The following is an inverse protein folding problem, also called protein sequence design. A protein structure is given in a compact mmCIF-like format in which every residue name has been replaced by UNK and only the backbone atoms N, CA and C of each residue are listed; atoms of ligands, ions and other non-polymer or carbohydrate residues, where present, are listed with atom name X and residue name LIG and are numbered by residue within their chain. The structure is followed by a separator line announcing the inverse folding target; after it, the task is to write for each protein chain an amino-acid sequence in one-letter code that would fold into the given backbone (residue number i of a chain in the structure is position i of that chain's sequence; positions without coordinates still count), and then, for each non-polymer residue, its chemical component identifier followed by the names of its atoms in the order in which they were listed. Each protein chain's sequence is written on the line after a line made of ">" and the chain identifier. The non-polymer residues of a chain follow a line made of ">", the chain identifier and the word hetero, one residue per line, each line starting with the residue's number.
data_IF_010301705529
#
_entry.id   IF_010301705529
#
_cell.length_a   1.000
_cell.length_b   1.000
_cell.length_c   1.000
_cell.angle_alpha   90.00
_cell.angle_beta   90.00
_cell.angle_gamma   90.00
#
_symmetry.space_group_name_H-M   'P 1'
#
loop_
_entity.id
_entity.type
_entity.pdbx_description
1 polymer ?
#
# COMPACT_ATOMS: atom_id res chain seq x y z
N UNK A 1 5.60 -2.33 9.32
CA UNK A 1 6.29 -2.08 7.51
C UNK A 1 7.58 -2.16 7.66
N UNK A 2 8.00 -3.77 6.74
CA UNK A 2 9.48 -3.64 6.84
C UNK A 2 9.99 -2.91 5.39
N UNK A 3 11.28 -2.39 5.42
CA UNK A 3 11.88 -2.02 4.54
C UNK A 3 13.23 -2.51 4.10
N UNK A 4 13.38 -3.22 2.53
CA UNK A 4 14.38 -3.87 2.38
C UNK A 4 15.11 -2.82 1.19
N UNK A 5 16.59 -3.21 1.27
CA UNK A 5 17.61 -2.59 1.07
C UNK A 5 18.02 -3.15 0.08
N UNK A 6 18.34 -3.41 -1.27
CA UNK A 6 19.77 -4.18 -2.05
C UNK A 6 21.05 -3.77 -2.24
N UNK A 7 22.19 -3.16 -1.39
CA UNK A 7 22.64 -2.17 -1.96
C UNK A 7 23.64 -2.67 -3.18
N UNK A 8 23.60 -4.04 -3.66
CA UNK A 8 24.51 -4.09 -4.91
C UNK A 8 23.54 -3.28 -6.21
N UNK A 9 22.10 -3.14 -6.06
CA UNK A 9 21.93 -2.29 -7.81
C UNK A 9 21.21 -1.21 -7.05
N UNK A 10 21.39 -0.62 -5.49
CA UNK A 10 20.77 0.33 -4.83
C UNK A 10 19.50 0.78 -5.19
N UNK A 11 18.62 -0.48 -4.91
CA UNK A 11 17.22 -0.75 -5.05
C UNK A 11 16.34 -0.79 -3.69
N UNK A 12 15.53 -0.28 -3.36
CA UNK A 12 14.84 0.13 -1.49
C UNK A 12 13.23 -0.78 -2.70
N UNK A 13 12.80 -1.70 -1.43
CA UNK A 13 11.69 -2.09 -1.37
C UNK A 13 10.40 -1.97 -0.44
N UNK A 14 9.83 -1.82 0.11
CA UNK A 14 8.54 -1.82 1.02
C UNK A 14 7.66 -2.44 0.48
N UNK A 15 7.31 -3.44 2.04
CA UNK A 15 6.93 -5.25 1.94
C UNK A 15 4.99 -4.20 2.34
N UNK A 16 4.62 -4.62 1.38
CA UNK A 16 2.54 -4.11 1.70
C UNK A 16 1.91 -5.32 1.21
N UNK A 17 0.72 -5.12 1.92
CA UNK A 17 -0.21 -6.05 1.45
C UNK A 17 -1.13 -5.59 -0.05
N UNK A 18 -1.38 -6.31 -0.64
CA UNK A 18 -2.38 -5.90 -1.91
C UNK A 18 -3.53 -5.94 -1.23
N UNK A 19 -4.97 -5.89 -2.00
CA UNK A 19 -6.61 -5.62 -1.82
C UNK A 19 -6.91 -7.00 -1.41
N UNK A 20 -5.70 -8.41 -1.74
CA UNK A 20 -6.17 -9.93 -1.60
C UNK A 20 -5.67 -10.20 -0.06
N UNK A 21 -4.44 -9.62 0.61
CA UNK A 21 -4.16 -9.89 1.62
C UNK A 21 -2.74 -10.35 1.31
N UNK A 22 -2.31 -10.79 0.31
CA UNK A 22 -0.92 -11.07 0.08
C UNK A 22 0.44 -10.31 0.05
N UNK A 23 1.10 -10.66 0.25
CA UNK A 23 2.88 -9.81 0.53
C UNK A 23 2.89 -9.23 -0.73
N UNK A 24 3.26 -8.06 -1.09
CA UNK A 24 3.55 -7.57 -2.53
C UNK A 24 5.02 -6.78 -2.49
N UNK A 25 5.85 -6.79 -2.92
CA UNK A 25 7.15 -5.90 -2.99
C UNK A 25 7.10 -4.87 -3.73
N UNK A 26 7.00 -3.77 -2.96
CA UNK A 26 6.80 -2.35 -3.63
C UNK A 26 8.39 -1.47 -3.50
N UNK A 27 8.46 -1.04 -4.82
CA UNK A 27 9.55 0.01 -5.24
C UNK A 27 9.34 1.16 -4.78
N UNK A 28 10.43 1.28 -3.65
CA UNK A 28 10.03 3.02 -3.06
C UNK A 28 11.15 3.72 -3.12
N UNK A 29 11.45 5.01 -2.95
CA UNK A 29 12.35 6.00 -2.98
C UNK A 29 13.51 5.91 -1.81
N UNK A 30 14.84 6.30 -2.77
CA UNK A 30 15.86 6.27 -0.96
C UNK A 30 15.01 6.97 -0.09
N UNK A 31 14.65 8.18 0.32
CA UNK A 31 14.00 9.07 1.25
C UNK A 31 12.76 8.25 1.66
N UNK A 32 12.20 7.16 1.26
CA UNK A 32 11.00 6.81 1.57
C UNK A 32 11.86 5.69 2.26
N UNK A 33 13.12 5.30 1.75
CA UNK A 33 13.69 3.83 2.35
C UNK A 33 14.11 4.47 4.08
N UNK A 34 14.42 5.82 4.65
CA UNK A 34 14.76 6.09 5.03
C UNK A 34 13.93 6.19 7.01
N UNK A 35 12.48 5.62 6.37
CA UNK A 35 12.02 5.81 7.49
C UNK A 35 10.66 4.00 7.36
N UNK A 36 10.78 4.01 8.56
CA UNK A 36 9.17 2.90 8.70
C UNK A 36 8.13 3.01 9.29
N UNK A 37 6.84 2.57 8.81
CA UNK A 37 5.82 2.52 9.86
C UNK A 37 5.53 1.30 10.68
N UNK A 38 5.32 1.83 12.43
CA UNK A 38 5.42 0.61 13.10
C UNK A 38 4.32 0.83 13.67
N UNK A 39 2.67 -0.13 14.06
CA UNK A 39 2.04 0.17 14.87
C UNK A 39 2.46 -0.52 16.41
N UNK A 40 2.35 0.60 17.13
CA UNK A 40 2.55 0.06 18.59
C UNK A 40 1.34 -1.18 18.88
N UNK A 41 1.78 -1.84 19.25
CA UNK A 41 0.64 -3.27 20.43
C UNK A 41 0.38 -3.08 21.13
N UNK A 42 1.56 -2.00 22.94
CA UNK A 42 1.72 -1.95 23.96
C UNK A 42 1.99 -0.96 24.16
N UNK A 43 1.30 -0.09 24.46
CA UNK A 43 1.02 1.01 25.75
C UNK A 43 -0.04 1.05 26.12
N UNK A 44 -0.38 1.69 27.26
CA UNK A 44 -0.63 1.31 28.72
C UNK A 44 -2.53 0.97 27.95
N UNK A 45 -3.04 1.71 26.91
CA UNK A 45 -4.12 1.66 26.07
C UNK A 45 -4.16 2.19 24.93
N UNK A 46 -3.44 2.21 23.96
CA UNK A 46 -3.36 2.49 22.46
C UNK A 46 -2.51 2.30 21.48
N UNK A 47 -3.60 2.03 20.06
CA UNK A 47 -3.26 1.02 18.96
C UNK A 47 -2.59 2.07 18.08
N UNK A 48 -1.60 2.97 18.07
CA UNK A 48 -1.38 3.99 17.91
C UNK A 48 -0.27 3.59 16.29
N UNK A 49 -0.27 4.68 15.49
CA UNK A 49 0.80 4.33 14.43
C UNK A 49 2.44 5.24 14.62
N UNK A 50 3.45 4.94 14.71
CA UNK A 50 4.94 5.64 14.79
C UNK A 50 5.53 5.79 13.55
N UNK A 51 5.85 6.59 13.25
CA UNK A 51 7.27 6.50 12.31
C UNK A 51 8.28 6.25 12.40
N UNK A 52 9.07 6.18 12.49
CA UNK A 52 10.67 4.97 12.89
C UNK A 52 11.72 5.68 12.11
N UNK A 53 12.31 6.15 12.19
CA UNK A 53 13.56 6.46 11.45
C UNK A 53 14.68 4.82 11.92
N UNK A 54 14.95 4.36 10.40
CA UNK A 54 15.52 3.25 9.93
C UNK A 54 17.02 3.42 11.07
N UNK A 55 17.33 4.24 10.34
CA UNK A 55 19.17 4.85 10.92
C UNK A 55 19.25 4.76 12.25
N UNK A 56 18.55 5.38 13.20
CA UNK A 56 18.50 6.18 14.55
C UNK A 56 17.90 5.50 15.47
N UNK A 57 16.64 4.63 14.72
CA UNK A 57 15.73 4.41 16.15
C UNK A 57 14.75 5.16 16.01
N UNK A 58 15.01 6.31 16.57
CA UNK A 58 14.48 7.29 16.88
C UNK A 58 12.76 7.57 16.42
N UNK A 59 11.88 7.81 17.00
CA UNK A 59 10.39 8.08 16.51
C UNK A 59 10.63 9.54 16.11
N UNK A 60 10.37 9.57 14.77
CA UNK A 60 10.04 10.89 14.03
C UNK A 60 8.41 11.42 14.37
N UNK A 61 7.76 10.67 14.20
CA UNK A 61 6.13 11.29 14.05
C UNK A 61 5.00 10.13 14.73
N UNK A 62 4.20 10.47 15.39
CA UNK A 62 3.22 9.74 15.94
C UNK A 62 1.85 10.15 15.48
N UNK A 63 1.09 9.36 14.90
CA UNK A 63 -0.15 9.29 14.45
C UNK A 63 -1.10 8.82 15.53
N UNK A 64 -1.69 9.45 16.13
CA UNK A 64 -2.89 9.00 17.29
C UNK A 64 -4.04 8.42 16.79
N UNK A 65 -4.39 7.73 17.62
CA UNK A 65 -6.02 6.66 17.19
C UNK A 65 -6.95 7.31 18.18
N UNK A 66 -8.01 7.46 17.98
CA UNK A 66 -8.96 7.71 19.07
C UNK A 66 -10.30 6.91 18.89
N UNK A 67 -10.49 5.73 19.03
CA UNK A 67 -11.49 4.61 18.52
C UNK A 67 -11.85 4.15 19.50
N UNK A 68 -12.91 3.21 19.12
CA UNK A 68 -13.34 1.79 20.02
C UNK A 68 -12.83 0.56 19.14
N UNK A 69 -13.25 -0.79 19.82
CA UNK A 69 -12.59 -1.89 19.07
C UNK A 69 -13.18 -2.17 17.91
N UNK A 70 -14.11 -1.91 17.43
CA UNK A 70 -14.50 -2.27 16.09
C UNK A 70 -14.38 -1.19 15.41
N UNK A 71 -14.18 -1.04 14.69
CA UNK A 71 -13.96 0.01 13.14
C UNK A 71 -14.26 -0.20 12.06
N UNK A 72 -15.19 0.72 11.37
CA UNK A 72 -16.04 1.23 10.31
C UNK A 72 -15.25 1.58 9.32
N UNK A 73 -14.77 1.07 8.20
CA UNK A 73 -13.70 1.59 7.49
C UNK A 73 -14.98 2.15 6.11
N UNK A 74 -14.56 3.00 5.57
CA UNK A 74 -14.89 3.69 3.92
C UNK A 74 -13.82 3.77 2.98
N UNK A 75 -13.84 2.61 2.38
CA UNK A 75 -12.88 3.17 1.15
C UNK A 75 -12.99 4.47 0.46
N UNK A 76 -12.03 4.63 -1.24
CA UNK A 76 -12.17 5.57 -1.78
C UNK A 76 -12.96 5.65 -2.65
N UNK A 77 -14.16 4.41 -2.97
CA UNK A 77 -15.00 4.60 -3.71
C UNK A 77 -16.27 4.37 -2.86
N UNK A 78 -16.15 4.64 -1.71
CA UNK A 78 -17.57 4.78 -0.63
C UNK A 78 -18.25 3.67 -0.33
N UNK A 79 -17.59 2.39 -0.32
CA UNK A 79 -17.79 0.99 0.05
C UNK A 79 -17.25 0.87 1.20
N UNK A 80 -18.36 0.57 2.24
CA UNK A 80 -18.01 0.31 3.75
C UNK A 80 -17.61 -1.31 3.72
N UNK A 81 -17.17 -1.31 5.25
CA UNK A 81 -16.91 -2.63 5.23
C UNK A 81 -16.23 -2.32 7.34
N UNK A 82 -16.42 -3.87 7.70
CA UNK A 82 -15.96 -3.35 9.79
C UNK A 82 -14.33 -4.23 9.41
N UNK A 83 -13.71 -3.62 10.59
CA UNK A 83 -12.61 -4.15 11.18
C UNK A 83 -12.14 -4.82 12.36
N UNK A 84 -11.28 -5.41 13.15
CA UNK A 84 -11.26 -5.00 14.69
C UNK A 84 -9.98 -4.46 14.42
N UNK A 85 -9.80 -3.63 15.81
CA UNK A 85 -8.87 -2.33 15.50
C UNK A 85 -7.31 -3.45 15.88
N UNK A 86 -7.57 -4.33 16.43
CA UNK A 86 -5.72 -4.97 16.29
C UNK A 86 -5.21 -5.31 14.94
N UNK A 87 -6.65 -5.12 13.41
CA UNK A 87 -6.31 -5.89 12.26
C UNK A 87 -5.65 -4.82 11.66
N UNK A 88 -6.31 -3.08 12.04
CA UNK A 88 -5.87 -1.93 11.15
C UNK A 88 -4.36 -1.52 11.68
N UNK A 89 -3.92 -0.34 10.58
CA UNK A 89 -2.55 -0.18 10.57
C UNK A 89 -3.04 1.40 9.86
N UNK A 90 -2.93 1.91 10.67
CA UNK A 90 -2.94 3.70 10.13
C UNK A 90 -1.40 4.11 9.68
N UNK A 91 -1.35 4.56 8.18
CA UNK A 91 -0.52 5.02 6.95
C UNK A 91 -0.38 6.36 6.88
N UNK A 92 -1.42 6.79 7.13
CA UNK A 92 -1.53 8.87 7.19
C UNK A 92 -2.53 8.90 7.30
N UNK A 93 -2.38 10.41 7.63
CA UNK A 93 -3.33 11.66 7.98
C UNK A 93 -4.72 12.38 7.04
N UNK A 94 -5.85 12.01 6.61
CA UNK A 94 -6.62 12.87 6.17
C UNK A 94 -6.21 12.03 4.82
N UNK A 95 -6.41 12.64 3.67
CA UNK A 95 -6.06 12.25 2.24
C UNK A 95 -4.63 12.14 1.74
N UNK A 96 -3.67 11.98 2.95
CA UNK A 96 -1.74 12.14 2.41
C UNK A 96 -1.64 11.21 2.99
N UNK A 97 -1.25 9.92 2.10
CA UNK A 97 -0.52 9.11 2.83
C UNK A 97 0.45 9.24 3.44
N UNK A 98 1.58 8.64 4.15
CA UNK A 98 2.76 9.01 4.61
C UNK A 98 3.85 7.82 4.01
N UNK A 99 2.97 7.08 3.20
CA UNK A 99 3.91 6.21 2.28
C UNK A 99 3.65 5.42 0.74
N UNK A 100 4.19 5.39 0.09
CA UNK A 100 3.93 5.27 -1.44
C UNK A 100 2.77 3.97 -1.56
N UNK A 101 1.58 4.23 -2.28
CA UNK A 101 0.48 3.02 -2.05
C UNK A 101 1.37 2.08 -3.93
N UNK A 102 0.22 0.84 -3.28
CA UNK A 102 0.51 0.18 -4.88
C UNK A 102 -0.60 0.64 -5.79
N UNK A 103 -0.59 0.27 -7.56
CA UNK A 103 -1.75 1.12 -8.13
C UNK A 103 -2.90 1.15 -8.02
N UNK A 104 -3.69 0.02 -7.10
CA UNK A 104 -4.80 -0.13 -6.88
C UNK A 104 -5.25 0.90 -5.46
N UNK A 105 -4.08 1.71 -4.92
CA UNK A 105 -4.40 2.26 -3.98
C UNK A 105 -5.42 1.51 -2.35
N UNK A 106 -4.80 0.05 -2.45
CA UNK A 106 -5.95 -0.54 -1.46
C UNK A 106 -7.11 -1.17 -1.87
N UNK A 107 -7.82 -0.08 -2.99
CA UNK A 107 -9.17 -0.45 -3.17
C UNK A 107 -9.57 -2.05 -4.06
N UNK A 108 -10.11 -2.67 -2.94
CA UNK A 108 -10.97 -4.03 -3.43
C UNK A 108 -12.02 -3.96 -4.51
N UNK A 109 -11.50 -4.33 -5.66
CA UNK A 109 -12.40 -4.61 -6.84
C UNK A 109 -13.86 -5.90 -6.22
N UNK A 110 -14.22 -5.76 -7.31
CA UNK A 110 -15.24 -6.57 -7.28
C UNK A 110 -15.25 -7.95 -8.11
N UNK A 111 -15.78 -9.26 -8.00
CA UNK A 111 -15.47 -10.34 -9.25
C UNK A 111 -15.49 -9.81 -10.38
N UNK A 112 -16.53 -9.39 -10.12
CA UNK A 112 -16.95 -8.54 -11.86
C UNK A 112 -16.08 -7.86 -12.52
N UNK A 113 -16.22 -6.88 -11.79
CA UNK A 113 -14.85 -5.68 -12.02
C UNK A 113 -13.26 -6.63 -12.58
N UNK A 114 -12.70 -7.31 -11.50
CA UNK A 114 -11.87 -7.88 -11.94
C UNK A 114 -11.58 -8.87 -13.05
N UNK A 115 -12.58 -9.33 -13.34
CA UNK A 115 -13.14 -10.51 -14.70
C UNK A 115 -12.49 -9.02 -15.96
N UNK A 116 -13.27 -8.55 -16.24
CA UNK A 116 -13.59 -7.04 -16.97
C UNK A 116 -12.45 -6.50 -17.11
N UNK A 117 -11.50 -6.53 -15.91
CA UNK A 117 -10.13 -5.50 -16.19
C UNK A 117 -9.29 -6.44 -16.44
N UNK A 118 -9.30 -8.15 -16.42
CA UNK A 118 -8.68 -8.88 -17.25
C UNK A 118 -8.74 -9.34 -18.27
N UNK A 119 -9.84 -9.13 -18.71
CA UNK A 119 -10.46 -9.46 -20.08
C UNK A 119 -9.81 -8.03 -20.75
N UNK A 120 -9.92 -6.93 -20.56
CA UNK A 120 -9.37 -5.78 -21.02
C UNK A 120 -7.82 -5.25 -21.09
N UNK A 121 -6.87 -5.93 -20.70
CA UNK A 121 -5.94 -5.89 -20.27
C UNK A 121 -5.38 -7.23 -21.16
N UNK A 122 -6.02 -7.94 -21.58
CA UNK A 122 -5.55 -8.72 -22.49
C UNK A 122 -5.59 -8.41 -24.16
N UNK A 123 -7.19 -7.76 -24.52
CA UNK A 123 -7.59 -6.93 -25.64
C UNK A 123 -6.63 -5.73 -25.61
N UNK A 124 -6.19 -4.83 -25.08
CA UNK A 124 -5.46 -3.98 -25.29
C UNK A 124 -3.94 -4.67 -25.16
N UNK A 125 -3.85 -5.93 -24.76
CA UNK A 125 -2.01 -6.22 -25.23
C UNK A 125 -2.60 -6.76 -26.58
N UNK A 126 -2.98 -7.13 -27.20
CA UNK A 126 -3.26 -8.29 -28.34
C UNK A 126 -3.52 -6.40 -29.63
N UNK A 127 -3.88 -5.41 -29.11
CA UNK A 127 -4.04 -4.45 -30.32
C UNK A 127 -2.97 -3.42 -29.97
N UNK A 128 -2.09 -3.53 -28.76
CA UNK A 128 -0.96 -2.32 -29.02
C UNK A 128 0.38 -3.55 -30.00
N UNK A 129 -0.28 -5.40 -30.14
CA UNK A 129 1.33 -6.00 -30.40
C UNK A 129 0.46 -5.77 -31.87
N UNK A 130 -0.59 -5.44 -32.25
CA UNK A 130 -0.85 -4.85 -33.53
C UNK A 130 -0.55 -4.15 -33.97
N UNK A 131 -0.34 -2.78 -33.43
CA UNK A 131 -0.22 -1.95 -33.66
C UNK A 131 1.18 -1.63 -34.07
N UNK A 132 2.31 -2.13 -33.02
CA UNK A 132 3.52 -2.55 -32.91
C UNK A 132 4.04 -3.16 -34.53
N UNK A 133 3.23 -4.54 -34.84
CA UNK A 133 3.87 -5.18 -35.88
C UNK A 133 3.64 -4.26 -37.07
N UNK A 134 2.21 -3.66 -37.21
CA UNK A 134 2.09 -2.89 -38.08
C UNK A 134 2.96 -1.35 -38.61
N UNK A 135 3.43 -0.80 -37.33
CA UNK A 135 4.38 0.45 -37.33
C UNK A 135 5.89 -0.14 -37.27
N UNK A 136 6.77 -1.77 -37.80
CA UNK A 136 7.56 -2.14 -38.09
C UNK A 136 7.57 -2.40 -39.34
N UNK A 137 6.95 -2.09 -40.09
CA UNK A 137 6.30 -2.10 -41.87
C UNK A 137 6.38 -1.14 -42.68
N UNK A 138 6.97 0.23 -41.84
CA UNK A 138 6.66 1.31 -42.39
C UNK A 138 7.96 2.09 -42.38
#
# INVERSE_FOLDING_TARGET
>A
MDVITIEKNGENFRLIYDAKGRFTIHKITADEATYKLAKVKRVQFVNDTVRIDLKTGKIIEHIKFEGTYIIHVKDAVDRQFATLLTNDFIIGEGNKPSISLLKGKGVKLTISEERDRSVFKKLNQKYNKFLRARAAHQ
#
